data_IF_298351645966
#
_entry.id   IF_298351645966
#
_cell.length_a   1.000
_cell.length_b   1.000
_cell.length_c   1.000
_cell.angle_alpha   90.00
_cell.angle_beta   90.00
_cell.angle_gamma   90.00
#
_symmetry.space_group_name_H-M   'P 1'
#
loop_
_entity.id
_entity.type
_entity.pdbx_description
1 polymer ?
#
# COMPACT_ATOMS: atom_id res chain seq x y z
N UNK A 1 27.22 -0.80 -39.88
CA UNK A 1 26.89 0.73 -38.91
C UNK A 1 26.38 -0.46 -37.41
N UNK A 2 26.83 0.12 -36.47
CA UNK A 2 25.67 -0.28 -35.37
C UNK A 2 24.36 0.18 -34.81
N UNK A 3 23.39 -1.14 -35.47
CA UNK A 3 22.11 -0.54 -34.28
C UNK A 3 22.03 -0.12 -32.84
N UNK A 4 22.59 0.97 -32.80
CA UNK A 4 21.68 1.48 -31.44
C UNK A 4 20.56 1.14 -30.71
N UNK A 5 20.59 0.55 -29.37
CA UNK A 5 19.55 -0.13 -28.96
C UNK A 5 18.87 0.95 -27.84
N UNK A 6 18.69 2.18 -28.23
CA UNK A 6 18.05 3.14 -28.05
C UNK A 6 17.19 2.97 -27.50
N UNK A 7 15.76 2.02 -27.11
CA UNK A 7 14.33 1.92 -26.57
C UNK A 7 13.95 3.14 -25.80
N UNK A 8 13.22 4.03 -26.78
CA UNK A 8 13.12 5.19 -26.35
C UNK A 8 12.14 5.00 -25.55
N UNK A 9 12.20 4.63 -24.10
CA UNK A 9 11.29 4.95 -22.73
C UNK A 9 10.98 6.54 -23.11
N UNK A 10 9.56 6.76 -23.47
CA UNK A 10 8.94 7.71 -22.97
C UNK A 10 9.32 8.27 -21.64
N UNK A 11 10.53 9.82 -21.70
CA UNK A 11 10.31 10.63 -20.28
C UNK A 11 9.09 11.08 -19.58
N UNK A 12 8.58 11.09 -20.49
CA UNK A 12 6.80 11.36 -19.61
C UNK A 12 6.30 10.43 -19.30
N UNK A 13 6.72 9.45 -18.17
CA UNK A 13 6.48 8.89 -17.85
C UNK A 13 4.74 9.14 -16.75
N UNK A 14 4.36 8.43 -16.91
CA UNK A 14 2.72 8.46 -15.86
C UNK A 14 2.53 9.38 -14.58
N UNK A 15 2.27 10.22 -14.37
CA UNK A 15 1.83 11.36 -13.40
C UNK A 15 2.92 10.98 -11.71
N UNK A 16 3.74 10.88 -11.41
CA UNK A 16 4.38 10.16 -10.01
C UNK A 16 3.14 10.25 -9.08
N UNK A 17 2.68 11.44 -8.65
CA UNK A 17 1.31 11.01 -8.07
C UNK A 17 0.41 9.85 -8.38
N UNK A 18 0.28 9.37 -9.65
CA UNK A 18 -0.59 8.41 -9.62
C UNK A 18 -0.27 7.61 -9.28
N UNK A 19 1.38 6.90 -9.30
CA UNK A 19 1.91 6.04 -8.53
C UNK A 19 1.53 5.64 -6.93
N UNK A 20 1.26 7.06 -6.55
CA UNK A 20 1.17 6.74 -4.78
C UNK A 20 -0.34 6.49 -4.88
N UNK A 21 -1.35 7.42 -5.71
CA UNK A 21 -2.65 6.81 -5.44
C UNK A 21 -3.07 5.24 -5.61
N UNK A 22 -2.66 5.00 -6.93
CA UNK A 22 -2.31 3.26 -6.68
C UNK A 22 -2.09 2.57 -5.92
N UNK A 23 -1.01 3.30 -5.38
CA UNK A 23 -0.30 2.26 -4.02
C UNK A 23 -1.11 2.63 -3.03
N UNK A 24 -1.50 3.82 -2.63
CA UNK A 24 -2.37 4.01 -1.59
C UNK A 24 -4.05 3.13 -1.88
N UNK A 25 -4.37 2.79 -2.54
CA UNK A 25 -6.22 2.10 -2.56
C UNK A 25 -5.63 0.94 -2.68
N UNK A 26 -4.33 0.31 -3.33
CA UNK A 26 -4.07 -1.21 -2.89
C UNK A 26 -3.60 -1.67 -1.15
N UNK A 27 -2.99 -0.53 -0.82
CA UNK A 27 -2.86 -0.94 0.65
C UNK A 27 -4.13 -0.60 1.58
N UNK A 28 -4.83 0.50 1.28
CA UNK A 28 -6.51 0.43 1.58
C UNK A 28 -7.14 -0.66 1.71
N UNK A 29 -7.37 -1.35 0.12
CA UNK A 29 -7.88 -2.51 0.25
C UNK A 29 -7.50 -3.46 1.25
N UNK A 30 -6.32 -3.74 1.40
CA UNK A 30 -5.55 -4.91 2.13
C UNK A 30 -6.26 -4.60 3.26
N UNK A 31 -5.67 -3.21 3.87
CA UNK A 31 -6.14 -3.10 5.45
C UNK A 31 -7.77 -2.66 5.44
N UNK A 32 -8.31 -2.49 4.70
CA UNK A 32 -9.91 -2.81 4.73
C UNK A 32 -10.52 -4.56 5.01
N UNK A 33 -9.56 -5.03 4.18
CA UNK A 33 -9.69 -6.67 4.02
C UNK A 33 -9.53 -7.19 5.44
N UNK A 34 -8.36 -6.77 5.97
CA UNK A 34 -8.06 -7.56 6.88
C UNK A 34 -8.33 -7.18 8.62
N UNK A 35 -9.02 -5.93 8.26
CA UNK A 35 -9.93 -5.09 8.89
C UNK A 35 -11.12 -6.05 9.43
N UNK A 36 -11.95 -6.17 8.03
CA UNK A 36 -13.21 -6.95 8.18
C UNK A 36 -13.21 -8.46 8.70
N UNK A 37 -12.05 -8.81 8.21
CA UNK A 37 -11.64 -10.45 8.89
C UNK A 37 -11.48 -10.24 10.02
N UNK A 38 -11.10 -9.49 10.48
CA UNK A 38 -10.45 -9.45 12.60
C UNK A 38 -12.00 -9.29 12.95
N UNK A 39 -12.71 -8.12 12.62
CA UNK A 39 -13.65 -7.83 13.09
C UNK A 39 -14.35 -8.91 14.41
N UNK A 40 -15.04 -10.04 13.34
CA UNK A 40 -15.22 -11.16 14.11
C UNK A 40 -14.94 -11.68 15.25
N UNK A 41 -13.26 -11.61 15.08
CA UNK A 41 -12.28 -11.72 16.49
C UNK A 41 -12.89 -11.26 17.80
N UNK A 42 -12.93 -10.08 17.22
CA UNK A 42 -12.71 -8.51 18.59
C UNK A 42 -14.32 -8.65 19.13
N UNK A 43 -16.10 -8.99 18.17
CA UNK A 43 -17.18 -9.05 18.31
C UNK A 43 -17.19 -10.59 19.60
N UNK A 44 -16.48 -11.48 19.06
CA UNK A 44 -16.58 -12.75 20.06
C UNK A 44 -15.42 -12.48 21.70
N UNK A 45 -14.89 -11.38 21.65
CA UNK A 45 -14.48 -11.35 23.11
C UNK A 45 -15.66 -10.42 23.44
N UNK A 46 -16.01 -9.86 23.10
CA UNK A 46 -17.44 -9.34 24.35
C UNK A 46 -17.17 -7.64 23.95
N UNK A 47 -16.08 -7.23 22.98
CA UNK A 47 -16.03 -6.21 22.76
C UNK A 47 -17.34 -5.13 22.29
N UNK A 48 -17.28 -3.92 22.49
CA UNK A 48 -19.19 -3.16 22.25
C UNK A 48 -18.55 -2.52 20.86
N UNK A 49 -19.96 -2.26 20.32
CA UNK A 49 -19.70 -1.56 18.87
C UNK A 49 -18.84 -0.27 18.80
N UNK A 50 -18.86 0.85 19.62
CA UNK A 50 -17.55 1.72 19.57
C UNK A 50 -16.56 1.71 19.68
N UNK A 51 -16.03 0.53 20.35
CA UNK A 51 -14.47 -0.49 20.38
C UNK A 51 -14.26 -0.85 19.27
N UNK A 52 -15.25 -1.42 18.59
CA UNK A 52 -14.84 -2.03 17.36
C UNK A 52 -14.78 -1.32 16.37
N UNK A 53 -15.37 -0.16 16.37
CA UNK A 53 -15.34 0.48 15.12
C UNK A 53 -13.63 1.66 15.56
N UNK A 54 -13.50 1.55 16.42
CA UNK A 54 -12.00 2.27 16.84
C UNK A 54 -10.93 1.16 16.13
N UNK A 55 -10.85 0.00 16.86
CA UNK A 55 -10.02 -1.49 16.09
C UNK A 55 -10.26 -1.59 15.01
N UNK A 56 -11.49 -1.49 13.98
CA UNK A 56 -11.36 -1.69 12.80
C UNK A 56 -10.67 -0.39 12.13
N UNK A 57 -10.58 0.66 12.24
CA UNK A 57 -9.82 2.04 11.81
C UNK A 57 -8.35 2.02 12.29
N UNK A 58 -7.85 1.30 13.75
CA UNK A 58 -6.73 0.91 14.33
C UNK A 58 -6.09 -0.23 13.56
N UNK A 59 -6.35 -1.04 12.75
CA UNK A 59 -6.08 -2.19 12.23
C UNK A 59 -5.67 -1.49 10.70
N UNK A 60 -6.61 -1.12 9.99
CA UNK A 60 -6.42 -0.23 9.02
C UNK A 60 -5.10 0.89 9.03
N UNK A 61 -4.79 1.49 10.12
CA UNK A 61 -3.89 2.38 10.16
C UNK A 61 -2.37 1.79 10.30
N UNK A 62 -2.51 0.86 11.02
CA UNK A 62 -1.36 -0.38 11.68
C UNK A 62 -0.68 -0.42 10.38
N UNK A 63 -1.63 -0.92 9.13
CA UNK A 63 -1.36 -1.63 7.93
C UNK A 63 -0.81 -0.84 7.08
N UNK A 64 -0.85 0.40 7.30
CA UNK A 64 -0.42 1.50 6.49
C UNK A 64 0.82 1.92 6.48
N UNK A 65 1.05 2.11 8.63
CA UNK A 65 2.58 1.89 8.77
C UNK A 65 3.21 0.78 8.52
N UNK A 66 2.95 0.13 8.68
CA UNK A 66 3.70 -1.23 8.11
C UNK A 66 4.06 -1.33 6.45
N UNK A 67 3.40 -0.67 5.77
CA UNK A 67 3.44 -0.64 4.60
C UNK A 67 4.50 0.26 4.34
N UNK A 68 4.32 1.48 4.18
CA UNK A 68 5.16 2.75 4.11
C UNK A 68 6.36 2.95 5.35
N UNK A 69 6.54 2.30 6.20
CA UNK A 69 7.99 2.12 7.12
C UNK A 69 8.81 0.74 7.07
N UNK A 70 7.90 -0.02 6.40
CA UNK A 70 8.64 -1.47 6.01
C UNK A 70 9.18 -1.70 4.74
N UNK A 71 7.58 -1.98 3.92
CA UNK A 71 7.63 -2.63 3.09
C UNK A 71 8.15 -1.93 1.84
N UNK A 72 7.36 -0.31 1.56
CA UNK A 72 7.72 0.62 0.81
C UNK A 72 9.59 1.31 0.66
N UNK A 73 10.26 1.33 2.08
CA UNK A 73 11.53 1.23 1.25
C UNK A 73 12.26 0.00 0.99
N UNK A 74 11.96 -1.14 1.41
CA UNK A 74 12.39 -2.17 1.08
C UNK A 74 12.38 -2.63 -0.58
N UNK A 75 10.78 -1.88 -1.57
CA UNK A 75 10.50 -2.39 -2.45
C UNK A 75 11.27 -0.94 -3.37
N UNK A 76 11.74 0.11 -3.20
CA UNK A 76 12.58 1.10 -3.77
C UNK A 76 14.40 0.69 -3.55
N UNK A 77 14.31 0.11 -2.73
CA UNK A 77 15.51 -0.67 -2.62
C UNK A 77 16.06 -1.46 -4.14
N UNK A 78 14.89 -1.60 -4.71
CA UNK A 78 15.47 -2.21 -6.08
C UNK A 78 15.43 -1.30 -7.24
N UNK A 79 16.94 -1.78 -7.85
CA UNK A 79 17.24 -0.20 -8.73
C UNK A 79 16.43 -0.25 -10.09
N UNK A 80 15.35 -1.35 -10.23
CA UNK A 80 14.50 -0.46 -11.41
C UNK A 80 13.26 0.33 -11.21
N UNK A 81 12.79 0.29 -9.50
CA UNK A 81 11.89 1.73 -9.45
C UNK A 81 12.44 2.61 -8.61
N UNK A 82 13.83 2.77 -8.17
CA UNK A 82 14.42 4.12 -8.16
C UNK A 82 14.71 5.23 -8.91
N UNK A 83 14.84 5.04 -10.00
CA UNK A 83 14.65 5.60 -11.46
C UNK A 83 13.41 6.26 -11.84
N UNK A 84 12.30 6.28 -11.42
CA UNK A 84 10.93 6.68 -11.24
C UNK A 84 10.95 7.52 -10.44
#
# INVERSE_FOLDING_TARGET
MGAHNNVHVPKESWPAFLWYAIEFFIVLGAGIGISVSSIDYFKKMGFDESMTDWIFWGIVGVVFLVYYLIVRPLLLRRSTLSRI
#
